data_IF_325975033928
#
_entry.id   IF_325975033928
#
_cell.length_a   1.000
_cell.length_b   1.000
_cell.length_c   1.000
_cell.angle_alpha   90.00
_cell.angle_beta   90.00
_cell.angle_gamma   90.00
#
_symmetry.space_group_name_H-M   'P 1'
#
loop_
_entity.id
_entity.type
_entity.pdbx_description
1 polymer ?
#
# COMPACT_ATOMS: atom_id res chain seq x y z
N UNK A 1 18.51 -18.95 -10.42
CA UNK A 1 18.14 -18.36 -9.31
C UNK A 1 16.57 -18.19 -9.41
N UNK A 2 16.12 -18.61 -8.58
CA UNK A 2 14.68 -18.44 -8.17
C UNK A 2 14.41 -17.62 -7.02
N UNK A 3 14.01 -16.25 -7.20
CA UNK A 3 13.46 -15.31 -6.71
C UNK A 3 11.83 -15.79 -6.46
N UNK A 4 11.24 -15.23 -5.19
CA UNK A 4 9.95 -15.67 -5.51
C UNK A 4 9.72 -13.86 -6.29
N UNK A 5 8.71 -13.70 -6.86
CA UNK A 5 7.98 -12.83 -7.53
C UNK A 5 8.24 -11.51 -6.57
N UNK A 6 7.92 -11.54 -5.87
CA UNK A 6 7.84 -10.16 -4.74
C UNK A 6 9.46 -9.60 -4.95
N UNK A 7 10.22 -10.60 -4.35
CA UNK A 7 11.57 -10.40 -4.40
C UNK A 7 12.00 -9.88 -5.57
N UNK A 8 11.89 -10.25 -6.66
CA UNK A 8 12.23 -9.86 -8.09
C UNK A 8 11.93 -8.39 -8.20
N UNK A 9 10.36 -7.90 -7.81
CA UNK A 9 10.12 -6.97 -7.72
C UNK A 9 10.40 -5.98 -7.61
N UNK A 10 10.94 -6.01 -5.93
CA UNK A 10 11.40 -5.24 -4.85
C UNK A 10 13.19 -4.80 -5.68
N UNK A 11 13.89 -5.67 -6.16
CA UNK A 11 14.92 -5.84 -6.79
C UNK A 11 15.45 -4.99 -7.53
N UNK A 12 14.39 -5.31 -8.54
CA UNK A 12 13.87 -4.45 -10.00
C UNK A 12 13.83 -3.05 -9.77
N UNK A 13 13.29 -2.91 -8.94
CA UNK A 13 12.82 -1.28 -8.44
C UNK A 13 13.60 -0.40 -7.60
N UNK A 14 14.42 -1.16 -6.53
CA UNK A 14 15.30 -1.05 -6.41
C UNK A 14 16.61 -0.26 -7.46
N UNK A 15 16.85 -0.68 -8.09
CA UNK A 15 17.74 -0.88 -9.18
C UNK A 15 17.42 0.39 -10.04
N UNK A 16 16.19 0.24 -10.16
CA UNK A 16 15.77 1.36 -11.40
C UNK A 16 15.83 2.49 -10.55
N UNK A 17 15.00 2.75 -9.44
CA UNK A 17 15.05 3.69 -8.46
C UNK A 17 16.59 4.99 -8.13
N UNK A 18 17.63 3.87 -8.20
CA UNK A 18 19.12 4.76 -8.22
C UNK A 18 18.86 5.68 -8.82
N UNK A 19 18.22 6.02 -9.88
CA UNK A 19 18.13 7.51 -11.01
C UNK A 19 17.35 8.24 -10.86
N UNK A 20 17.68 9.72 -10.85
CA UNK A 20 16.60 10.51 -10.56
C UNK A 20 15.55 10.36 -11.47
N UNK A 21 14.45 10.68 -11.06
CA UNK A 21 13.13 10.45 -12.02
C UNK A 21 11.80 10.07 -10.85
N UNK A 22 10.79 10.16 -11.90
CA UNK A 22 9.45 10.05 -11.46
C UNK A 22 8.83 8.56 -11.46
N UNK A 23 8.80 8.03 -10.80
CA UNK A 23 8.34 6.52 -10.43
C UNK A 23 7.17 6.13 -10.41
N UNK A 24 6.02 5.51 -11.16
CA UNK A 24 4.64 5.12 -11.20
C UNK A 24 4.10 3.63 -10.82
N UNK A 25 4.14 3.59 -9.94
CA UNK A 25 3.36 2.38 -9.26
C UNK A 25 2.11 1.42 -9.33
N UNK A 26 1.45 0.67 -10.10
CA UNK A 26 0.00 0.93 -9.76
C UNK A 26 -0.23 -1.00 -8.84
N UNK A 27 -0.44 -0.51 -7.86
CA UNK A 27 -1.26 -2.03 -6.93
C UNK A 27 -0.21 -2.91 -7.17
N UNK A 28 0.87 -2.54 -6.36
CA UNK A 28 1.99 -3.36 -6.28
C UNK A 28 2.11 -4.32 -5.40
N UNK A 29 0.85 -4.25 -4.48
CA UNK A 29 0.80 -5.19 -3.43
C UNK A 29 0.26 -6.54 -4.08
N UNK A 30 -0.17 -6.14 -4.96
CA UNK A 30 -0.73 -7.75 -5.80
C UNK A 30 0.38 -8.78 -6.59
N UNK A 31 1.79 -8.19 -6.15
CA UNK A 31 2.50 -9.17 -6.24
C UNK A 31 3.28 -9.14 -4.87
N UNK A 32 3.05 -8.66 -4.00
CA UNK A 32 3.89 -8.86 -2.78
C UNK A 32 2.88 -9.00 -1.54
N UNK A 33 3.75 -10.33 -0.46
CA UNK A 33 2.73 -10.25 0.50
C UNK A 33 3.12 -9.15 1.52
N UNK A 34 2.24 -9.27 2.68
CA UNK A 34 2.60 -8.15 3.53
C UNK A 34 4.34 -8.16 4.04
N UNK A 35 4.70 -8.68 3.91
CA UNK A 35 6.07 -8.71 4.45
C UNK A 35 7.17 -7.93 3.79
N UNK A 36 6.88 -7.98 2.04
CA UNK A 36 7.45 -7.63 0.89
C UNK A 36 7.12 -6.38 0.70
N UNK A 37 5.96 -6.27 1.48
CA UNK A 37 5.00 -4.60 1.50
C UNK A 37 5.63 -3.61 2.60
N UNK A 38 6.65 -4.32 3.42
CA UNK A 38 7.42 -3.60 4.47
C UNK A 38 8.61 -3.45 4.11
N UNK A 39 9.23 -4.32 3.18
CA UNK A 39 10.15 -4.20 2.45
C UNK A 39 10.14 -2.53 1.35
N UNK A 40 9.19 -3.01 0.84
CA UNK A 40 8.83 -1.39 -0.05
C UNK A 40 8.75 -0.26 0.53
N UNK A 41 7.91 -0.36 1.70
CA UNK A 41 8.22 1.01 2.77
C UNK A 41 9.19 1.58 3.05
N UNK A 42 10.31 0.29 3.10
CA UNK A 42 11.94 0.80 3.90
C UNK A 42 12.38 1.26 2.68
N UNK A 43 12.42 0.67 1.25
CA UNK A 43 13.01 1.52 0.04
C UNK A 43 12.40 2.69 -0.27
N UNK A 44 10.90 2.68 -0.03
CA UNK A 44 10.52 3.86 -0.41
C UNK A 44 11.06 5.41 0.58
N UNK A 45 11.18 4.85 1.65
CA UNK A 45 12.10 5.58 2.73
C UNK A 45 13.11 6.49 2.53
N UNK A 46 13.62 5.40 2.30
CA UNK A 46 15.09 5.69 1.95
C UNK A 46 15.05 6.52 0.51
N UNK A 47 14.27 6.32 -0.43
CA UNK A 47 14.13 7.45 -1.44
C UNK A 47 14.05 8.30 -1.33
N UNK A 48 12.49 8.59 -0.24
CA UNK A 48 12.13 10.20 0.57
C UNK A 48 13.42 10.56 0.85
N UNK A 49 14.30 9.97 1.93
CA UNK A 49 15.41 10.64 2.59
C UNK A 49 16.44 11.09 1.40
N UNK A 50 16.40 10.51 0.69
CA UNK A 50 17.79 10.95 -0.21
C UNK A 50 17.24 12.00 -1.22
N UNK A 51 15.90 12.25 -1.57
CA UNK A 51 15.25 12.91 -2.58
C UNK A 51 15.71 13.17 -4.41
N UNK A 52 16.19 11.79 -4.42
CA UNK A 52 16.57 11.61 -5.27
C UNK A 52 15.38 11.19 -6.90
N UNK A 53 14.16 10.22 -6.23
CA UNK A 53 12.93 10.04 -7.32
C UNK A 53 12.00 10.18 -6.58
N UNK A 54 11.16 10.89 -7.25
CA UNK A 54 9.74 10.71 -6.54
C UNK A 54 8.66 9.53 -6.94
N UNK A 55 8.00 9.23 -6.55
CA UNK A 55 7.09 7.75 -6.43
C UNK A 55 5.72 8.69 -6.36
N UNK A 56 4.98 7.71 -7.28
CA UNK A 56 3.42 7.83 -7.40
C UNK A 56 2.97 6.56 -7.06
N UNK A 57 1.92 6.38 -6.12
CA UNK A 57 1.29 5.06 -6.03
C UNK A 57 0.26 4.81 -5.89
N UNK A 58 -0.55 3.50 -6.98
CA UNK A 58 -2.22 3.56 -6.83
C UNK A 58 -2.02 2.44 -5.81
N UNK A 59 -2.71 2.04 -4.96
CA UNK A 59 -3.05 1.03 -3.70
C UNK A 59 -3.85 1.11 -3.20
N UNK A 60 -4.61 -0.16 -2.77
CA UNK A 60 -5.47 -0.51 -2.16
C UNK A 60 -5.11 -0.99 -0.68
N UNK A 61 -3.61 -1.08 -0.55
CA UNK A 61 -3.01 -1.69 0.65
C UNK A 61 -3.05 -0.89 1.88
N UNK A 62 -3.28 -1.08 2.47
CA UNK A 62 -3.42 -0.40 3.89
C UNK A 62 -2.06 0.15 4.39
N UNK A 63 -1.27 -1.25 4.19
CA UNK A 63 0.61 -1.58 4.60
C UNK A 63 1.14 0.28 3.63
N UNK A 64 0.93 -0.45 2.44
CA UNK A 64 1.34 0.83 1.80
C UNK A 64 0.41 1.89 1.87
N UNK A 65 -1.11 2.59 2.07
CA UNK A 65 -1.34 3.74 1.99
C UNK A 65 -0.71 4.43 3.82
N UNK A 66 -0.41 3.54 4.58
CA UNK A 66 0.22 3.92 6.37
C UNK A 66 1.95 4.76 5.67
N UNK A 67 2.74 4.23 5.13
CA UNK A 67 3.90 4.82 4.72
C UNK A 67 4.03 6.21 4.82
N UNK A 68 5.28 6.10 5.94
CA UNK A 68 5.66 7.17 6.64
C UNK A 68 5.92 8.52 5.39
N UNK A 69 5.78 9.22 5.97
CA UNK A 69 5.91 10.68 4.90
C UNK A 69 5.26 10.84 3.46
N UNK A 70 4.16 9.69 3.15
CA UNK A 70 3.73 9.80 2.04
C UNK A 70 2.55 10.79 2.25
N UNK A 71 2.61 11.31 0.85
CA UNK A 71 1.07 12.26 0.94
C UNK A 71 -0.52 11.23 0.10
N UNK A 72 -1.10 11.13 0.99
CA UNK A 72 -2.28 10.21 0.54
C UNK A 72 -3.17 10.87 0.74
N UNK A 73 -4.02 10.54 -0.98
CA UNK A 73 -4.46 11.37 -1.71
C UNK A 73 -5.90 10.12 -2.00
N UNK A 74 -7.17 10.42 -1.30
CA UNK A 74 -8.41 9.61 -2.17
C UNK A 74 -9.08 10.20 -3.27
N UNK A 75 -9.34 8.76 -4.34
CA UNK A 75 -9.43 9.10 -5.62
C UNK A 75 -11.04 9.74 -5.32
N UNK A 76 -12.34 10.52 -6.23
CA UNK A 76 -13.20 10.36 -6.06
C UNK A 76 -13.74 10.54 -7.64
N UNK A 77 -15.04 10.81 -7.65
CA UNK A 77 -16.12 11.44 -8.98
C UNK A 77 -15.89 12.88 -9.03
N UNK A 78 -15.17 13.58 -7.53
CA UNK A 78 -15.28 14.58 -7.12
C UNK A 78 -13.44 15.43 -7.69
N UNK A 79 -12.85 14.58 -7.74
CA UNK A 79 -11.38 14.82 -7.76
C UNK A 79 -10.18 13.87 -7.04
N UNK A 80 -9.43 14.45 -6.28
CA UNK A 80 -8.43 14.20 -5.33
C UNK A 80 -7.89 15.08 -4.52
N UNK A 81 -8.83 14.43 -3.39
CA UNK A 81 -8.69 14.94 -2.13
C UNK A 81 -7.57 14.14 -0.73
N UNK A 82 -6.74 15.18 -0.20
CA UNK A 82 -5.89 14.89 0.80
C UNK A 82 -6.34 14.09 1.66
N UNK A 83 -6.10 13.14 2.53
CA UNK A 83 -6.89 12.53 3.71
C UNK A 83 -5.66 12.09 4.50
N UNK A 84 -6.04 11.33 5.67
CA UNK A 84 -5.21 10.54 6.65
C UNK A 84 -5.78 9.36 6.53
N UNK A 85 -4.71 8.79 6.83
CA UNK A 85 -4.50 7.31 6.84
C UNK A 85 -5.52 6.83 7.69
N UNK A 86 -5.57 7.34 8.53
CA UNK A 86 -6.61 6.49 10.05
C UNK A 86 -8.04 7.22 9.55
N UNK A 87 -8.18 8.23 8.89
CA UNK A 87 -9.62 8.45 8.30
C UNK A 87 -10.49 7.38 6.74
N UNK A 88 -9.26 6.66 6.58
CA UNK A 88 -9.68 5.67 5.25
C UNK A 88 -10.62 4.83 5.65
N UNK A 89 -11.69 4.54 4.78
CA UNK A 89 -12.15 3.47 4.53
C UNK A 89 -11.50 1.83 4.61
N UNK A 90 -10.37 1.68 4.25
CA UNK A 90 -9.76 0.46 3.82
C UNK A 90 -9.17 0.48 5.97
N UNK A 91 -8.67 1.76 6.25
CA UNK A 91 -8.20 1.57 8.02
C UNK A 91 -9.11 1.00 9.05
N UNK A 92 -10.33 1.57 8.50
CA UNK A 92 -11.44 1.43 9.19
C UNK A 92 -11.60 0.17 9.45
N UNK A 93 -11.99 -0.70 7.84
CA UNK A 93 -12.49 -1.70 7.97
C UNK A 93 -11.42 -2.71 8.54
N UNK A 94 -10.38 -2.40 7.87
CA UNK A 94 -9.29 -3.81 8.99
C UNK A 94 -9.23 -3.45 10.18
N UNK A 95 -9.34 -2.35 10.92
CA UNK A 95 -8.84 -2.24 12.08
C UNK A 95 -10.50 -3.04 12.91
N UNK A 96 -12.13 -2.81 12.39
CA UNK A 96 -12.75 -3.42 12.57
C UNK A 96 -12.64 -5.43 13.09
N UNK A 97 -12.30 -5.62 11.52
CA UNK A 97 -11.46 -6.98 11.11
C UNK A 97 -10.88 -7.23 12.57
N UNK A 98 -9.86 -6.66 12.33
CA UNK A 98 -8.48 -7.48 13.38
C UNK A 98 -8.73 -7.53 14.73
N UNK A 99 -9.78 -6.51 15.02
CA UNK A 99 -10.61 -6.42 16.45
C UNK A 99 -11.19 -7.83 16.48
N UNK A 100 -11.83 -8.20 15.59
CA UNK A 100 -12.87 -9.48 16.07
C UNK A 100 -13.12 -9.83 14.45
N UNK A 101 -12.47 -11.08 13.81
CA UNK A 101 -12.55 -11.05 12.61
C UNK A 101 -13.38 -12.01 12.18
N UNK A 102 -14.12 -13.17 13.32
CA UNK A 102 -14.90 -14.07 13.42
C UNK A 102 -16.52 -13.28 13.27
N UNK A 103 -16.77 -12.26 14.58
CA UNK A 103 -17.58 -11.33 13.97
C UNK A 103 -17.77 -10.26 13.18
N UNK A 104 -16.91 -9.83 12.69
CA UNK A 104 -16.59 -8.76 11.36
C UNK A 104 -17.04 -9.87 10.51
N UNK A 105 -17.21 -10.88 10.35
CA UNK A 105 -17.17 -11.87 8.78
C UNK A 105 -18.73 -12.50 9.44
N UNK A 106 -19.07 -12.61 10.17
CA UNK A 106 -20.57 -13.14 10.64
C UNK A 106 -21.63 -12.38 10.03
N UNK A 107 -21.11 -10.83 10.98
CA UNK A 107 -21.98 -9.75 10.61
C UNK A 107 -22.30 -9.40 8.96
N UNK A 108 -20.76 -9.58 8.34
CA UNK A 108 -20.64 -9.29 7.03
C UNK A 108 -21.58 -10.61 6.14
N UNK A 109 -21.52 -11.66 6.66
CA UNK A 109 -22.28 -12.79 5.59
C UNK A 109 -23.52 -13.08 6.05
N UNK A 110 -24.36 -12.12 6.87
CA UNK A 110 -25.25 -12.47 8.20
C UNK A 110 -26.81 -12.75 6.65
N UNK A 111 -26.66 -11.61 5.32
CA UNK A 111 -27.67 -11.48 4.70
C UNK A 111 -27.52 -12.50 3.68
N UNK A 112 -26.51 -13.09 3.33
CA UNK A 112 -26.60 -14.19 2.72
C UNK A 112 -27.12 -15.69 2.84
N UNK A 113 -26.30 -15.86 4.40
CA UNK A 113 -27.22 -16.79 5.10
C UNK A 113 -28.39 -16.84 6.23
N UNK A 114 -28.94 -15.42 6.40
CA UNK A 114 -30.34 -15.99 6.49
C UNK A 114 -31.69 -16.11 5.43
#
# INVERSE_FOLDING_TARGET
LSWSHGEGFIRFFEERCRRQGIYILDEPESALSPTRQIELIRMLRRMDLSGTAQVIMATHSPLLMACPGARLFRISRFGLDLTDFHDTDHFRMMRSFCNDPDGFLAEALYEDEA
#
